data_IF_340958867545
#
_entry.id   IF_340958867545
#
_cell.length_a   1.000
_cell.length_b   1.000
_cell.length_c   1.000
_cell.angle_alpha   90.00
_cell.angle_beta   90.00
_cell.angle_gamma   90.00
#
_symmetry.space_group_name_H-M   'P 1'
#
loop_
_entity.id
_entity.type
_entity.pdbx_description
1 polymer ?
#
# COMPACT_ATOMS: atom_id res chain seq x y z
N UNK A 1 -28.06 -8.05 7.37
CA UNK A 1 -28.22 -7.53 6.19
C UNK A 1 -27.01 -6.44 5.79
N UNK A 2 -26.87 -5.14 6.59
CA UNK A 2 -25.92 -4.35 6.22
C UNK A 2 -24.97 -4.62 6.43
N UNK A 3 -24.56 -5.10 7.79
CA UNK A 3 -23.60 -5.62 8.26
C UNK A 3 -22.45 -6.21 7.39
N UNK A 4 -23.25 -6.92 6.55
CA UNK A 4 -22.32 -7.65 5.57
C UNK A 4 -21.00 -7.00 4.60
N UNK A 5 -21.90 -5.65 4.04
CA UNK A 5 -21.06 -4.61 3.38
C UNK A 5 -20.26 -4.26 4.03
N UNK A 6 -20.21 -4.15 5.37
CA UNK A 6 -19.26 -3.93 6.34
C UNK A 6 -18.10 -4.30 6.36
N UNK A 7 -18.35 -5.31 5.95
CA UNK A 7 -17.22 -6.66 6.96
C UNK A 7 -16.25 -6.80 5.45
N UNK A 8 -16.57 -6.65 4.17
CA UNK A 8 -15.99 -6.90 2.93
C UNK A 8 -15.65 -5.70 2.67
N UNK A 9 -15.77 -4.64 2.16
CA UNK A 9 -15.09 -3.19 2.36
C UNK A 9 -13.73 -2.83 2.81
N UNK A 10 -13.71 -3.57 3.91
CA UNK A 10 -12.57 -3.06 4.66
C UNK A 10 -11.55 -3.85 4.26
N UNK A 11 -11.56 -5.23 4.08
CA UNK A 11 -10.52 -5.90 3.52
C UNK A 11 -10.17 -5.84 2.22
N UNK A 12 -11.35 -5.06 1.35
CA UNK A 12 -10.75 -4.70 0.32
C UNK A 12 -9.61 -3.48 -0.55
N UNK A 13 -10.49 -2.49 0.64
CA UNK A 13 -9.71 -0.87 0.46
C UNK A 13 -8.42 -0.82 1.34
N UNK A 14 -7.75 -1.76 2.48
CA UNK A 14 -6.88 -1.53 3.19
C UNK A 14 -6.04 -3.04 2.76
N UNK A 15 -4.61 -2.72 3.01
CA UNK A 15 -4.21 -3.70 2.70
C UNK A 15 -2.68 -3.86 3.79
N UNK A 16 -1.85 -5.29 4.12
CA UNK A 16 -1.13 -5.22 4.73
C UNK A 16 0.29 -4.96 3.91
N UNK A 17 1.42 -5.05 4.48
CA UNK A 17 2.33 -5.01 4.26
C UNK A 17 2.63 -5.69 3.65
N UNK A 18 2.44 -7.21 3.92
CA UNK A 18 2.52 -8.59 3.07
C UNK A 18 1.54 -8.82 2.09
N UNK A 19 0.47 -8.07 2.01
CA UNK A 19 -0.36 -7.99 1.11
C UNK A 19 0.46 -6.90 -0.55
N UNK A 20 0.31 -5.80 0.05
CA UNK A 20 1.27 -5.40 -1.10
C UNK A 20 2.50 -5.67 -1.75
N UNK A 21 2.92 -6.62 -0.74
CA UNK A 21 4.50 -7.23 -1.33
C UNK A 21 4.15 -8.06 -2.27
N UNK A 22 3.04 -8.81 -1.87
CA UNK A 22 2.81 -10.00 -2.91
C UNK A 22 1.97 -9.18 -4.29
N UNK A 23 1.17 -8.24 -4.20
CA UNK A 23 1.04 -7.80 -4.72
C UNK A 23 2.19 -6.48 -5.90
N UNK A 24 2.43 -6.40 -5.45
CA UNK A 24 3.76 -5.72 -6.26
C UNK A 24 5.24 -6.78 -6.62
N UNK A 25 4.93 -7.93 -5.92
CA UNK A 25 6.26 -9.15 -5.99
C UNK A 25 7.41 -8.36 -5.43
N UNK A 26 7.24 -8.08 -4.55
CA UNK A 26 9.12 -7.45 -4.17
C UNK A 26 8.64 -8.43 -2.36
N UNK A 27 10.06 -7.81 -2.31
CA UNK A 27 9.83 -8.54 -0.06
C UNK A 27 8.88 -7.40 0.36
N UNK A 28 8.60 -7.72 1.64
CA UNK A 28 8.06 -6.96 2.49
C UNK A 28 9.26 -6.18 3.19
N UNK A 29 10.97 -6.38 3.17
CA UNK A 29 11.55 -5.11 3.55
C UNK A 29 11.93 -3.88 2.54
N UNK A 30 11.16 -4.01 0.99
CA UNK A 30 11.37 -3.65 0.14
C UNK A 30 10.10 -2.60 0.56
N UNK A 31 9.05 -3.02 0.59
CA UNK A 31 7.93 -2.35 0.97
C UNK A 31 8.04 -1.44 2.03
N UNK A 32 8.91 -1.59 3.65
CA UNK A 32 9.38 -0.77 4.65
C UNK A 32 9.92 0.12 3.57
N UNK A 33 11.03 0.16 2.98
CA UNK A 33 12.07 1.43 2.60
C UNK A 33 11.52 1.49 1.67
N UNK A 34 9.82 1.49 1.09
CA UNK A 34 9.57 2.48 -0.02
C UNK A 34 8.60 3.33 0.94
N UNK A 35 8.23 2.77 2.09
CA UNK A 35 7.48 3.67 3.37
C UNK A 35 7.96 4.88 3.84
N UNK A 36 9.65 4.48 4.06
CA UNK A 36 10.16 5.36 4.97
C UNK A 36 10.90 5.88 3.45
N UNK A 37 10.40 6.04 2.71
CA UNK A 37 11.25 7.23 1.45
C UNK A 37 12.42 6.60 1.37
N UNK A 38 13.31 5.51 1.36
CA UNK A 38 15.02 4.99 1.20
C UNK A 38 14.73 4.78 -0.16
N UNK A 39 14.02 4.68 -1.19
CA UNK A 39 14.27 4.01 -2.13
C UNK A 39 14.69 4.94 -3.26
N UNK A 40 15.76 5.34 -4.02
CA UNK A 40 16.14 6.26 -4.47
C UNK A 40 15.41 6.75 -6.09
N UNK A 41 14.83 7.26 -6.26
CA UNK A 41 13.49 7.60 -7.43
C UNK A 41 12.25 7.43 -7.51
N UNK A 42 11.99 6.57 -6.25
CA UNK A 42 10.78 6.51 -5.99
C UNK A 42 10.32 7.36 -4.63
N UNK A 43 9.14 7.95 -5.00
CA UNK A 43 8.27 8.47 -4.25
C UNK A 43 7.89 7.82 -2.49
N UNK A 44 7.71 8.17 -1.37
CA UNK A 44 7.47 7.15 -0.45
C UNK A 44 6.15 6.99 -0.33
N UNK A 45 5.89 5.52 -0.66
CA UNK A 45 4.87 4.69 -0.38
C UNK A 45 3.50 5.97 0.97
N UNK A 46 2.62 6.05 0.56
CA UNK A 46 1.53 6.76 1.55
C UNK A 46 1.51 5.13 2.58
N UNK A 47 1.10 5.42 3.76
CA UNK A 47 0.92 4.49 4.92
C UNK A 47 0.30 4.81 6.16
N UNK A 48 -1.17 4.52 6.53
CA UNK A 48 -1.12 4.33 7.40
C UNK A 48 -0.97 3.95 8.94
N UNK A 49 -0.51 4.30 9.88
CA UNK A 49 -0.16 3.92 11.04
C UNK A 49 -1.47 3.62 12.06
N UNK A 50 -1.54 2.45 12.37
CA UNK A 50 -2.36 2.34 13.42
C UNK A 50 -1.32 0.93 14.54
N UNK A 51 -1.42 1.69 16.02
CA UNK A 51 -0.83 1.20 17.00
C UNK A 51 0.69 0.89 16.31
N UNK A 52 1.36 -0.18 16.06
CA UNK A 52 2.29 -1.19 15.83
C UNK A 52 2.02 -1.26 14.05
N UNK A 53 1.00 -1.45 13.54
CA UNK A 53 0.88 -1.83 12.74
C UNK A 53 0.76 -0.66 11.55
N UNK A 54 1.27 -1.31 10.19
CA UNK A 54 1.04 -0.08 9.14
C UNK A 54 0.58 -0.61 7.45
N UNK A 55 -0.53 0.46 7.74
CA UNK A 55 -1.37 -0.24 6.65
C UNK A 55 -1.46 0.81 5.48
N UNK A 56 -1.69 -0.08 4.25
CA UNK A 56 -1.89 0.76 3.04
C UNK A 56 -3.32 0.62 2.55
N UNK A 57 -3.68 1.91 2.04
CA UNK A 57 -4.98 2.04 1.65
C UNK A 57 -4.75 1.43 0.11
N UNK A 58 -5.75 0.64 -0.51
CA UNK A 58 -5.60 0.58 -2.01
C UNK A 58 -5.75 1.71 -2.45
N UNK A 59 -6.69 2.34 -2.46
CA UNK A 59 -6.91 3.78 -3.26
C UNK A 59 -5.41 4.41 -3.54
N UNK A 60 -4.78 4.21 -2.43
CA UNK A 60 -3.12 5.73 -2.00
C UNK A 60 -2.19 4.21 -2.98
N UNK A 61 -1.99 3.52 -2.91
CA UNK A 61 -1.68 1.93 -3.52
C UNK A 61 -1.84 2.54 -5.11
N UNK A 62 -3.24 2.46 -5.43
CA UNK A 62 -3.17 3.27 -7.33
C UNK A 62 -2.81 3.90 -7.26
N UNK A 63 -3.15 5.33 -6.75
CA UNK A 63 -2.55 6.26 -6.91
C UNK A 63 -1.19 6.41 -6.98
N UNK A 64 -0.39 5.59 -6.20
CA UNK A 64 1.16 5.97 -6.33
C UNK A 64 1.72 5.10 -7.19
N UNK A 65 1.21 3.51 -7.87
CA UNK A 65 1.32 3.29 -9.21
C UNK A 65 1.00 4.27 -10.02
N UNK A 66 0.22 4.78 -9.84
CA UNK A 66 -0.22 5.53 -11.29
C UNK A 66 0.40 6.70 -11.71
N UNK A 67 1.10 7.12 -10.63
CA UNK A 67 2.55 8.32 -10.54
C UNK A 67 3.87 7.38 -11.27
N UNK A 68 3.87 6.46 -10.26
CA UNK A 68 4.90 5.90 -10.61
C UNK A 68 5.10 5.22 -12.34
N UNK A 69 4.00 4.99 -12.83
CA UNK A 69 4.07 4.57 -14.20
C UNK A 69 4.24 5.82 -15.01
N UNK A 70 3.57 6.48 -14.89
CA UNK A 70 3.59 7.58 -15.64
C UNK A 70 4.99 8.45 -15.58
N UNK A 71 5.81 8.27 -14.89
CA UNK A 71 7.41 8.60 -14.88
C UNK A 71 8.25 7.91 -15.48
N UNK A 72 7.78 6.86 -16.01
CA UNK A 72 8.63 6.00 -16.69
C UNK A 72 8.35 6.15 -18.33
N UNK A 73 7.59 6.54 -18.57
CA UNK A 73 7.10 7.49 -19.88
C UNK A 73 7.79 8.78 -20.29
#
# INVERSE_FOLDING_TARGET
MMTTQWQESPSHDILTIPEVAGELRCSKAHIHNLINGRVKGARPLPALRLGRRRLILRTSLKAWLDTTESHEV
#
